data_IF_232201947297
#
_entry.id   IF_232201947297
#
_cell.length_a   1.000
_cell.length_b   1.000
_cell.length_c   1.000
_cell.angle_alpha   90.00
_cell.angle_beta   90.00
_cell.angle_gamma   90.00
#
_symmetry.space_group_name_H-M   'P 1'
#
loop_
_entity.id
_entity.type
_entity.pdbx_description
1 polymer ?
#
# COMPACT_ATOMS: atom_id res chain seq x y z
N UNK A 1 2.89 -10.17 54.24
CA UNK A 1 2.63 -11.52 52.91
C UNK A 1 1.16 -11.92 53.35
N UNK A 2 0.53 -11.99 52.71
CA UNK A 2 0.24 -11.79 51.39
C UNK A 2 -1.04 -11.03 50.89
N UNK A 3 -1.45 -10.48 49.83
CA UNK A 3 -0.90 -10.81 48.23
C UNK A 3 -1.06 -9.59 47.61
N UNK A 4 -0.04 -7.96 47.48
CA UNK A 4 -0.42 -7.52 46.05
C UNK A 4 -0.38 -8.41 45.16
N UNK A 5 -1.83 -9.01 44.73
CA UNK A 5 -1.94 -9.96 43.60
C UNK A 5 -1.97 -8.45 42.38
N UNK A 6 -0.61 -8.69 41.70
CA UNK A 6 -0.30 -8.07 40.32
C UNK A 6 -1.09 -8.87 39.08
N UNK A 7 -2.69 -8.40 39.30
CA UNK A 7 -3.65 -9.20 38.74
C UNK A 7 -3.12 -8.74 36.91
N UNK A 8 -2.63 -9.75 36.65
CA UNK A 8 -2.17 -10.29 34.99
C UNK A 8 -1.67 -9.13 34.73
N UNK A 9 -0.64 -9.18 34.12
CA UNK A 9 0.55 -9.12 32.55
C UNK A 9 -0.73 -9.42 31.54
N UNK A 10 -1.61 -9.37 31.81
CA UNK A 10 -1.97 -9.40 30.08
C UNK A 10 -2.78 -7.86 30.13
N UNK A 11 -1.82 -7.41 29.88
CA UNK A 11 -1.56 -6.43 28.91
C UNK A 11 -1.95 -6.98 27.66
N UNK A 12 -3.30 -7.56 26.95
CA UNK A 12 -4.14 -7.35 25.68
C UNK A 12 -2.94 -6.69 24.82
N UNK A 13 -2.59 -6.84 24.39
CA UNK A 13 -2.37 -5.66 23.01
C UNK A 13 -3.78 -5.18 22.65
N UNK A 14 -4.28 -4.27 22.79
CA UNK A 14 -5.66 -3.94 22.68
C UNK A 14 -5.98 -3.61 21.10
N UNK A 15 -4.90 -3.40 20.62
CA UNK A 15 -4.79 -2.57 19.24
C UNK A 15 -3.89 -3.28 18.27
N UNK A 16 -3.92 -4.68 17.65
CA UNK A 16 -3.48 -4.89 16.71
C UNK A 16 -3.44 -4.33 15.36
N UNK A 17 -2.21 -4.46 14.66
CA UNK A 17 -2.55 -4.19 13.38
C UNK A 17 -1.80 -5.37 12.45
N UNK A 18 -2.25 -5.92 11.61
CA UNK A 18 -1.55 -6.48 10.66
C UNK A 18 -1.76 -5.94 9.48
N UNK A 19 -0.27 -6.15 8.80
CA UNK A 19 0.17 -5.68 7.81
C UNK A 19 1.41 -6.87 6.84
N UNK A 20 1.19 -6.60 5.78
CA UNK A 20 1.69 -7.24 4.40
C UNK A 20 1.85 -6.69 3.25
N UNK A 21 3.25 -6.85 2.71
CA UNK A 21 3.33 -6.54 1.36
C UNK A 21 2.97 -7.23 0.13
N UNK A 22 2.33 -6.28 -0.81
CA UNK A 22 1.46 -6.77 -1.86
C UNK A 22 2.48 -6.58 -3.00
N UNK A 23 2.13 -6.88 -4.44
CA UNK A 23 2.57 -6.62 -5.46
C UNK A 23 1.44 -6.03 -6.13
N UNK A 24 0.98 -4.83 -5.92
CA UNK A 24 -0.15 -4.07 -6.86
C UNK A 24 -0.05 -3.43 -8.03
N UNK A 25 -0.87 -3.97 -9.28
CA UNK A 25 -0.24 -3.95 -10.30
C UNK A 25 -1.19 -3.10 -10.55
N UNK A 26 -0.79 -1.97 -11.51
CA UNK A 26 -1.46 -1.08 -12.42
C UNK A 26 -1.31 -0.84 -13.52
N UNK A 27 -2.82 -1.33 -14.36
CA UNK A 27 -2.72 -1.24 -16.13
C UNK A 27 -3.12 0.35 -16.12
N UNK A 28 -3.00 0.29 -17.23
CA UNK A 28 -3.30 1.41 -17.92
C UNK A 28 -3.15 1.35 -19.99
N UNK A 29 -3.94 1.71 -20.57
CA UNK A 29 -3.52 1.43 -21.72
C UNK A 29 -3.05 3.62 -22.46
N UNK A 30 -2.75 3.16 -23.21
CA UNK A 30 -2.10 4.65 -23.55
C UNK A 30 -2.45 4.81 -25.29
N UNK A 31 -3.06 6.30 -25.31
CA UNK A 31 -3.49 6.23 -26.31
C UNK A 31 -3.52 6.17 -27.40
N UNK A 32 -3.70 5.68 -28.63
CA UNK A 32 -3.55 4.99 -29.38
C UNK A 32 -2.62 3.68 -29.70
N UNK A 33 -2.57 3.30 -28.57
CA UNK A 33 -2.12 1.44 -28.20
C UNK A 33 -3.24 0.79 -27.85
N UNK A 34 -3.15 -0.54 -28.54
CA UNK A 34 -4.60 -1.54 -28.68
C UNK A 34 -4.41 -2.68 -27.27
N UNK A 35 -2.72 -2.13 -26.60
CA UNK A 35 -2.36 -3.27 -25.84
C UNK A 35 -2.55 -2.65 -24.38
N UNK A 36 -2.91 -3.10 -23.46
CA UNK A 36 -3.32 -2.69 -21.89
C UNK A 36 -1.39 -2.49 -21.39
N UNK A 37 -0.77 -1.88 -20.97
CA UNK A 37 0.74 -1.71 -20.30
C UNK A 37 0.63 -1.64 -18.61
N UNK A 38 1.20 -3.02 -17.70
CA UNK A 38 1.43 -2.88 -16.56
C UNK A 38 2.20 -2.56 -15.93
N UNK A 39 2.43 -1.47 -14.54
CA UNK A 39 3.20 -0.91 -13.98
C UNK A 39 3.06 -2.11 -12.48
N UNK A 40 4.02 -2.30 -12.26
CA UNK A 40 3.74 -3.11 -10.75
C UNK A 40 4.07 -2.51 -9.70
N UNK A 41 3.97 -2.65 -8.76
CA UNK A 41 5.00 -1.95 -7.43
C UNK A 41 4.55 -2.69 -6.12
N UNK A 42 5.78 -3.22 -5.05
CA UNK A 42 5.21 -3.41 -4.21
C UNK A 42 4.95 -2.38 -2.90
N UNK A 43 3.62 -2.57 -2.53
CA UNK A 43 2.56 -1.85 -1.59
C UNK A 43 2.78 -2.73 -0.15
N UNK A 44 2.70 -1.54 0.85
CA UNK A 44 2.46 -2.14 2.46
C UNK A 44 0.99 -2.04 2.60
N UNK A 45 0.04 -3.07 2.65
CA UNK A 45 -0.98 -3.36 3.11
C UNK A 45 -1.74 -3.74 4.44
N UNK A 46 -2.78 -2.98 5.12
CA UNK A 46 -3.19 -3.21 5.91
C UNK A 46 -4.08 -3.85 6.16
N UNK A 47 -4.15 -5.04 6.92
CA UNK A 47 -5.42 -5.86 7.07
C UNK A 47 -6.28 -5.52 8.25
N UNK A 48 -7.38 -5.41 8.03
CA UNK A 48 -8.47 -5.02 9.00
C UNK A 48 -9.09 -5.88 9.95
N UNK A 49 -8.88 -6.76 9.35
CA UNK A 49 -9.73 -8.11 9.76
C UNK A 49 -8.61 -9.20 10.77
N UNK A 50 -8.97 -10.47 11.59
CA UNK A 50 -8.22 -11.36 11.86
C UNK A 50 -7.21 -12.16 11.16
N UNK A 51 -5.53 -12.30 11.81
CA UNK A 51 -5.13 -13.07 11.36
C UNK A 51 -5.73 -14.31 10.72
N UNK A 52 -6.06 -14.84 11.27
CA UNK A 52 -7.04 -15.87 10.64
C UNK A 52 -7.49 -16.22 9.10
N UNK A 53 -8.66 -15.48 9.17
CA UNK A 53 -8.84 -14.83 7.77
C UNK A 53 -7.58 -14.40 6.88
N UNK A 54 -6.30 -13.24 7.56
CA UNK A 54 -5.47 -13.41 6.61
C UNK A 54 -5.09 -14.72 6.18
N UNK A 55 -4.57 -15.66 7.04
CA UNK A 55 -3.57 -16.63 6.40
C UNK A 55 -4.85 -17.85 5.16
N UNK A 56 -6.43 -18.05 5.85
CA UNK A 56 -7.19 -18.44 5.19
C UNK A 56 -7.29 -17.64 3.37
N UNK A 57 -6.99 -16.28 3.17
CA UNK A 57 -6.95 -15.31 2.16
C UNK A 57 -5.77 -15.64 1.25
N UNK A 58 -5.02 -15.39 1.80
CA UNK A 58 -3.20 -15.19 1.35
C UNK A 58 -2.50 -16.04 0.89
N UNK A 59 -2.81 -17.62 2.23
CA UNK A 59 -1.75 -18.74 2.82
C UNK A 59 -1.03 -18.21 4.15
N UNK A 60 -0.08 -19.07 4.39
CA UNK A 60 0.83 -19.16 5.51
C UNK A 60 1.91 -18.77 4.68
N UNK A 61 2.44 -18.53 3.74
CA UNK A 61 3.42 -18.12 2.75
C UNK A 61 3.36 -17.06 2.43
N UNK A 62 2.75 -15.94 2.90
CA UNK A 62 2.52 -14.93 2.56
C UNK A 62 3.22 -14.33 3.48
N UNK A 63 4.59 -12.94 3.33
CA UNK A 63 4.57 -12.59 4.32
C UNK A 63 4.06 -11.73 4.94
N UNK A 64 3.61 -11.79 6.70
CA UNK A 64 2.77 -10.66 7.08
C UNK A 64 3.59 -10.06 8.43
N UNK A 65 3.68 -9.28 9.00
CA UNK A 65 4.06 -8.49 10.34
C UNK A 65 2.79 -8.03 11.42
N UNK A 66 2.56 -8.57 12.61
CA UNK A 66 1.67 -7.88 13.23
C UNK A 66 2.07 -7.12 14.13
N UNK A 67 1.46 -6.06 14.54
CA UNK A 67 2.13 -5.00 15.56
C UNK A 67 1.22 -4.49 16.50
N UNK A 68 1.55 -4.63 17.49
CA UNK A 68 0.87 -4.35 18.35
C UNK A 68 1.01 -2.81 19.11
N UNK A 69 -0.13 -2.19 19.79
CA UNK A 69 0.21 -0.76 20.43
C UNK A 69 -0.91 -0.89 21.10
N UNK A 70 -0.36 -0.08 22.19
CA UNK A 70 -0.91 0.14 23.63
C UNK A 70 -2.07 1.04 23.87
N UNK A 71 -2.00 1.62 22.16
CA UNK A 71 -3.24 3.06 22.19
C UNK A 71 -3.75 2.70 21.48
N UNK A 72 -4.96 3.02 21.02
CA UNK A 72 -5.47 3.28 19.91
C UNK A 72 -5.36 4.29 18.90
N UNK A 73 -4.82 5.17 19.64
CA UNK A 73 -4.28 6.78 18.55
C UNK A 73 -2.61 6.33 17.73
N UNK A 74 -2.11 5.43 18.20
CA UNK A 74 -0.88 5.42 17.71
C UNK A 74 -0.84 4.16 16.90
N UNK A 75 -1.80 3.18 16.95
CA UNK A 75 -2.47 2.22 16.13
C UNK A 75 -2.96 3.02 14.60
N UNK A 76 -3.49 4.31 14.92
CA UNK A 76 -4.69 4.78 13.86
C UNK A 76 -3.02 5.65 13.24
N UNK A 77 -2.54 5.96 14.15
CA UNK A 77 -1.40 6.81 13.09
C UNK A 77 -0.87 6.02 12.40
N UNK A 78 -0.28 4.95 12.70
CA UNK A 78 0.66 4.27 11.65
C UNK A 78 -0.33 3.21 10.55
N UNK A 79 -1.76 3.16 10.92
CA UNK A 79 -2.69 3.13 9.88
C UNK A 79 -2.28 3.97 8.73
N UNK A 80 -2.84 5.59 9.37
CA UNK A 80 -2.67 6.74 8.53
C UNK A 80 -1.44 7.07 7.78
N UNK A 81 -0.13 6.36 8.21
CA UNK A 81 1.05 6.89 7.78
C UNK A 81 0.87 5.40 6.53
N UNK A 82 0.98 4.11 6.72
CA UNK A 82 0.41 3.29 5.49
C UNK A 82 -0.26 3.69 4.58
N UNK A 83 -1.50 3.97 4.94
CA UNK A 83 -2.81 4.68 3.89
C UNK A 83 -1.99 6.05 3.16
N UNK A 84 -1.43 6.46 4.02
CA UNK A 84 -0.04 8.04 3.14
C UNK A 84 0.95 7.33 2.63
N UNK A 85 1.60 6.55 2.53
CA UNK A 85 2.68 6.30 1.83
C UNK A 85 2.16 4.88 0.51
N UNK A 86 1.03 4.94 0.39
CA UNK A 86 0.37 4.27 -0.26
C UNK A 86 -0.88 5.16 -1.33
N UNK A 87 -1.01 5.95 -0.47
CA UNK A 87 -1.67 7.45 -1.68
C UNK A 87 -0.20 7.95 -2.48
N UNK A 88 0.73 8.85 -1.43
CA UNK A 88 1.89 8.92 -2.04
C UNK A 88 2.20 7.73 -3.59
N UNK A 89 2.78 6.99 -3.50
CA UNK A 89 2.94 6.27 -4.62
C UNK A 89 1.94 6.19 -5.56
N UNK A 90 0.29 6.13 -5.35
CA UNK A 90 -0.59 6.04 -6.26
C UNK A 90 -0.46 7.41 -7.07
N UNK A 91 -0.02 8.63 -6.34
CA UNK A 91 0.09 9.29 -7.27
C UNK A 91 1.65 9.80 -8.03
N UNK A 92 2.42 9.08 -7.59
CA UNK A 92 3.40 9.24 -8.46
C UNK A 92 3.23 8.09 -9.31
N UNK A 93 2.84 7.31 -9.50
CA UNK A 93 2.40 5.66 -10.90
C UNK A 93 1.15 6.51 -11.59
N UNK A 94 0.34 7.72 -10.80
CA UNK A 94 0.14 8.24 -11.69
C UNK A 94 0.02 9.51 -12.52
N UNK A 95 0.85 10.04 -12.20
CA UNK A 95 2.41 10.96 -13.04
C UNK A 95 2.87 10.51 -14.05
N UNK A 96 3.57 9.12 -13.26
CA UNK A 96 4.51 8.17 -14.18
C UNK A 96 3.27 8.03 -15.80
N UNK A 97 2.37 7.52 -15.56
CA UNK A 97 0.84 7.32 -16.97
C UNK A 97 0.57 8.37 -17.38
N UNK A 98 0.22 9.40 -16.37
CA UNK A 98 0.23 11.17 -17.51
C UNK A 98 1.54 11.75 -18.01
N UNK A 99 2.43 11.67 -17.88
CA UNK A 99 3.62 11.98 -18.45
C UNK A 99 3.70 11.04 -19.54
N UNK A 100 3.43 9.67 -19.51
CA UNK A 100 4.09 9.05 -20.79
C UNK A 100 2.64 9.52 -21.56
N UNK A 101 1.24 9.63 -21.71
CA UNK A 101 0.03 10.06 -22.15
C UNK A 101 0.00 11.53 -22.75
N UNK A 102 0.99 12.49 -22.19
CA UNK A 102 1.01 13.62 -22.24
C UNK A 102 2.29 13.92 -23.37
N UNK A 103 3.35 12.86 -23.25
CA UNK A 103 4.34 12.77 -24.29
C UNK A 103 4.38 11.89 -25.26
N UNK A 104 2.83 11.07 -24.92
CA UNK A 104 2.65 10.34 -26.73
C UNK A 104 1.63 10.84 -27.51
N UNK A 105 1.13 12.16 -27.27
CA UNK A 105 1.29 12.84 -28.25
C UNK A 105 2.01 13.15 -29.03
N UNK A 106 2.32 12.75 -30.48
CA UNK A 106 3.10 12.88 -31.70
C UNK A 106 3.49 14.29 -31.50
N UNK A 107 3.91 14.96 -31.04
CA UNK A 107 4.43 16.55 -31.76
C UNK A 107 4.47 16.68 -33.28
N UNK A 108 3.55 16.43 -33.77
CA UNK A 108 3.55 16.55 -35.58
C UNK A 108 3.63 18.19 -35.54
N UNK A 109 3.78 18.89 -33.79
CA UNK A 109 4.41 20.51 -34.23
C UNK A 109 5.58 20.44 -35.06
N UNK A 110 5.35 21.44 -36.26
CA UNK A 110 6.10 21.27 -37.21
C UNK A 110 7.75 21.68 -36.77
N UNK A 111 8.89 20.91 -36.55
CA UNK A 111 9.82 21.11 -36.34
C UNK A 111 10.04 21.84 -37.57
N UNK A 112 10.43 23.29 -37.12
CA UNK A 112 10.97 24.20 -37.91
C UNK A 112 12.03 23.95 -38.73
N UNK A 113 12.21 23.46 -40.09
CA UNK A 113 13.75 23.39 -40.49
C UNK A 113 14.13 25.04 -40.89
N UNK A 114 14.55 25.01 -39.52
CA UNK A 114 15.92 26.23 -39.62
C UNK A 114 17.12 25.71 -40.14
N UNK A 115 17.58 26.63 -41.79
CA UNK A 115 18.50 26.45 -42.17
C UNK A 115 18.86 25.04 -43.08
#
# INVERSE_FOLDING_TARGET
MPNDEVTSQKEENAYEVITYADDVAFNYTLPGEEEEQTIEHELTLVWEDTLEKFIEAYGTDKPYSVRSFRREKDQKFFIDRIEGETEDLIDEVQEEIANKMKFGFEFSGQLHNDD
#
